data_IF_826656523920
#
_entry.id   IF_826656523920
#
_cell.length_a   1.000
_cell.length_b   1.000
_cell.length_c   1.000
_cell.angle_alpha   90.00
_cell.angle_beta   90.00
_cell.angle_gamma   90.00
#
_symmetry.space_group_name_H-M   'P 1'
#
loop_
_entity.id
_entity.type
_entity.pdbx_description
1 polymer ?
#
# COMPACT_ATOMS: atom_id res chain seq x y z
N UNK A 1 12.44 19.50 -26.00
CA UNK A 1 11.19 19.21 -26.49
C UNK A 1 10.11 19.19 -25.13
N UNK A 2 8.90 20.10 -25.09
CA UNK A 2 7.69 19.97 -24.48
C UNK A 2 7.11 18.13 -24.79
N UNK A 3 6.46 17.52 -23.80
CA UNK A 3 5.47 16.39 -24.37
C UNK A 3 4.80 17.00 -25.11
N UNK A 4 4.32 16.39 -26.14
CA UNK A 4 2.91 16.93 -26.70
C UNK A 4 2.72 16.08 -28.11
N UNK A 5 1.45 16.14 -28.55
CA UNK A 5 0.72 15.24 -29.30
C UNK A 5 0.11 16.68 -30.10
N UNK A 6 0.40 16.23 -31.63
CA UNK A 6 0.20 17.12 -32.35
C UNK A 6 0.02 18.69 -32.75
N UNK A 7 -1.30 19.08 -31.74
CA UNK A 7 -0.81 20.45 -31.63
C UNK A 7 -1.33 21.00 -29.73
N UNK A 8 -1.08 19.99 -28.99
CA UNK A 8 -1.38 19.93 -27.58
C UNK A 8 -0.42 19.56 -26.51
N UNK A 9 0.20 20.83 -25.50
CA UNK A 9 1.10 20.79 -24.84
C UNK A 9 0.93 20.36 -23.45
N UNK A 10 1.86 19.00 -23.16
CA UNK A 10 1.46 19.06 -21.31
C UNK A 10 2.10 20.36 -20.26
N UNK A 11 0.83 20.71 -19.45
CA UNK A 11 1.33 21.99 -18.60
C UNK A 11 2.30 21.39 -17.91
N UNK A 12 3.41 21.05 -17.67
CA UNK A 12 4.64 20.62 -16.36
C UNK A 12 4.06 21.66 -15.30
N UNK A 13 3.13 21.26 -14.16
CA UNK A 13 3.36 22.69 -13.05
C UNK A 13 4.05 21.65 -12.51
N UNK A 14 4.93 20.53 -11.97
CA UNK A 14 5.59 20.66 -10.46
C UNK A 14 6.59 19.87 -10.93
N UNK A 15 7.82 19.75 -10.44
CA UNK A 15 8.49 18.68 -10.45
C UNK A 15 9.08 18.16 -8.90
N UNK A 16 9.57 16.90 -8.51
CA UNK A 16 10.34 16.69 -6.99
C UNK A 16 11.24 15.78 -7.17
N UNK A 17 12.33 15.84 -6.37
CA UNK A 17 13.19 15.17 -6.73
C UNK A 17 13.90 15.42 -5.19
N UNK A 18 14.30 14.97 -4.54
CA UNK A 18 15.28 14.87 -2.89
C UNK A 18 16.85 15.25 -3.47
N UNK A 19 17.62 14.96 -4.68
CA UNK A 19 18.48 15.44 -4.77
C UNK A 19 19.03 16.88 -5.18
N UNK A 20 19.61 17.43 -4.75
CA UNK A 20 19.69 19.24 -5.15
C UNK A 20 20.43 19.30 -6.70
N UNK A 21 20.91 18.37 -7.16
CA UNK A 21 21.78 18.19 -8.65
C UNK A 21 20.48 17.94 -9.56
N UNK A 22 19.45 16.82 -9.56
CA UNK A 22 18.09 17.11 -10.22
C UNK A 22 17.31 18.45 -10.06
N UNK A 23 17.88 19.55 -8.92
CA UNK A 23 17.31 20.67 -9.21
C UNK A 23 17.67 21.84 -10.22
N UNK A 24 18.94 21.49 -9.73
CA UNK A 24 19.92 22.43 -10.63
C UNK A 24 19.80 22.51 -12.13
N UNK A 25 19.62 20.78 -12.11
CA UNK A 25 19.90 20.55 -14.08
C UNK A 25 18.27 21.02 -14.36
N UNK A 26 16.95 20.60 -13.43
CA UNK A 26 15.78 21.01 -14.02
C UNK A 26 15.28 22.40 -14.07
N UNK A 27 16.11 23.12 -13.34
CA UNK A 27 16.14 24.73 -13.60
C UNK A 27 16.72 25.30 -14.81
N UNK A 28 17.80 24.74 -14.68
CA UNK A 28 18.02 25.19 -15.70
C UNK A 28 18.08 24.74 -17.40
N UNK A 29 17.47 23.46 -17.41
CA UNK A 29 17.14 23.04 -18.86
C UNK A 29 16.15 22.70 -19.05
N UNK A 30 15.01 23.09 -18.13
CA UNK A 30 13.22 22.97 -18.12
C UNK A 30 13.04 24.59 -18.31
N UNK A 31 13.60 25.12 -16.93
CA UNK A 31 12.85 26.63 -16.74
C UNK A 31 14.00 27.94 -17.38
N UNK A 32 15.21 27.68 -17.76
CA UNK A 32 16.28 28.31 -18.12
C UNK A 32 15.90 28.22 -19.91
N UNK A 33 16.05 27.13 -20.38
CA UNK A 33 16.35 26.75 -21.74
C UNK A 33 15.20 26.78 -22.74
N UNK A 34 14.47 26.09 -21.61
CA UNK A 34 13.28 25.81 -22.63
C UNK A 34 11.66 26.62 -22.32
N UNK A 35 12.23 27.42 -21.45
CA UNK A 35 10.89 28.56 -21.06
C UNK A 35 9.63 27.50 -20.18
N UNK A 36 9.72 26.80 -19.64
CA UNK A 36 9.14 26.31 -18.77
C UNK A 36 9.03 26.36 -17.97
N UNK A 37 7.61 27.35 -17.30
CA UNK A 37 6.81 27.27 -15.78
C UNK A 37 6.79 27.07 -14.88
N UNK A 38 7.70 25.34 -14.79
CA UNK A 38 7.63 24.47 -13.97
C UNK A 38 8.06 24.64 -12.49
N UNK A 39 7.49 24.32 -11.56
CA UNK A 39 8.04 24.62 -10.31
C UNK A 39 8.49 23.42 -9.98
N UNK A 40 9.74 23.47 -9.13
CA UNK A 40 10.82 22.20 -8.70
C UNK A 40 10.53 22.29 -7.06
N UNK A 41 10.39 21.00 -6.51
CA UNK A 41 10.15 20.87 -5.29
C UNK A 41 11.29 19.83 -4.58
N UNK A 42 12.28 20.49 -3.77
CA UNK A 42 13.78 19.57 -3.68
C UNK A 42 13.67 18.97 -1.73
N UNK A 43 12.61 18.02 -2.06
CA UNK A 43 12.47 17.47 -0.71
C UNK A 43 12.18 15.86 -0.77
N UNK A 44 12.05 15.01 0.33
CA UNK A 44 12.27 13.71 0.64
C UNK A 44 10.66 13.59 0.53
N UNK A 45 10.26 12.92 -0.21
CA UNK A 45 9.06 12.11 -0.59
C UNK A 45 7.95 11.43 0.99
N UNK A 46 9.55 10.78 1.71
CA UNK A 46 8.84 10.21 2.96
C UNK A 46 8.38 11.72 4.36
N UNK A 47 9.10 12.39 3.79
CA UNK A 47 8.98 13.50 4.62
C UNK A 47 7.25 14.02 5.22
N UNK A 48 6.65 14.22 6.50
CA UNK A 48 5.09 14.30 6.73
C UNK A 48 4.72 15.42 6.18
N UNK A 49 5.93 16.46 6.15
CA UNK A 49 5.68 17.88 5.43
C UNK A 49 5.18 17.86 3.67
N UNK A 50 6.03 16.59 3.23
CA UNK A 50 6.11 17.02 1.84
C UNK A 50 4.76 16.88 1.16
N UNK A 51 3.87 16.28 1.69
CA UNK A 51 2.42 16.35 0.96
C UNK A 51 1.73 17.45 1.36
N UNK A 52 1.64 18.22 2.24
CA UNK A 52 1.23 19.62 2.63
C UNK A 52 1.77 20.55 1.88
N UNK A 53 3.25 20.41 1.71
CA UNK A 53 4.10 21.20 0.83
C UNK A 53 3.47 21.38 -0.83
N UNK A 54 3.64 19.96 -1.20
CA UNK A 54 3.11 19.55 -2.48
C UNK A 54 1.60 20.34 -2.80
N UNK A 55 0.69 20.04 -2.01
CA UNK A 55 -1.01 20.42 -2.14
C UNK A 55 -0.44 21.80 -2.11
N UNK A 56 -0.04 22.40 -1.19
CA UNK A 56 0.17 24.10 -1.18
C UNK A 56 0.76 25.21 -2.40
N UNK A 57 1.92 23.70 -3.18
CA UNK A 57 2.46 24.46 -4.63
C UNK A 57 1.83 24.38 -5.48
N UNK A 58 0.56 23.45 -5.59
CA UNK A 58 -0.68 23.13 -6.33
C UNK A 58 -1.58 24.26 -6.46
N UNK A 59 -1.88 23.74 -5.52
CA UNK A 59 -2.98 24.98 -4.95
C UNK A 59 -4.24 24.34 -5.31
N UNK A 60 -5.19 24.67 -6.01
CA UNK A 60 -6.45 24.69 -6.54
C UNK A 60 -6.52 24.12 -8.03
N UNK A 61 -5.42 23.40 -8.65
CA UNK A 61 -4.97 23.57 -9.63
C UNK A 61 -5.41 21.96 -9.85
N UNK A 62 -6.66 21.46 -10.88
CA UNK A 62 -6.65 19.99 -11.26
C UNK A 62 -5.74 19.52 -11.96
N UNK A 63 -4.71 18.33 -11.08
CA UNK A 63 -4.41 17.68 -12.57
C UNK A 63 -4.26 16.52 -12.82
N UNK A 64 -4.20 16.22 -14.31
CA UNK A 64 -4.95 15.41 -15.60
C UNK A 64 -3.66 14.39 -15.01
N UNK A 65 -1.95 14.44 -14.86
CA UNK A 65 -1.64 13.15 -15.40
C UNK A 65 -0.09 13.18 -13.98
N UNK A 66 -0.12 12.78 -13.24
CA UNK A 66 1.38 12.25 -12.37
C UNK A 66 1.86 10.98 -13.11
N UNK A 67 2.95 11.46 -13.05
CA UNK A 67 4.14 10.45 -13.51
C UNK A 67 5.15 10.60 -12.46
N UNK A 68 5.60 9.06 -12.66
CA UNK A 68 7.08 8.63 -11.35
C UNK A 68 7.82 7.28 -11.49
N UNK A 69 8.82 7.44 -10.91
CA UNK A 69 9.34 6.38 -11.16
C UNK A 69 10.01 6.24 -9.53
N UNK A 70 9.00 5.57 -8.57
CA UNK A 70 9.74 5.33 -7.32
C UNK A 70 10.45 4.39 -7.03
N UNK A 71 11.39 4.48 -6.33
CA UNK A 71 12.89 3.20 -6.20
C UNK A 71 12.35 1.75 -5.62
N UNK A 72 12.49 0.81 -6.38
CA UNK A 72 11.64 -0.28 -5.75
C UNK A 72 12.97 -1.17 -4.58
N UNK A 73 14.58 -0.30 -4.23
CA UNK A 73 14.82 -0.79 -3.34
C UNK A 73 14.41 -1.04 -2.08
N UNK A 74 13.51 -1.02 -1.63
CA UNK A 74 12.76 -1.44 -0.16
C UNK A 74 11.97 -2.62 -0.46
N UNK A 75 12.05 -3.02 -1.29
CA UNK A 75 11.19 -4.71 -1.92
C UNK A 75 12.29 -5.84 -1.78
N UNK A 76 13.53 -5.53 -1.47
CA UNK A 76 14.39 -6.62 -1.96
C UNK A 76 14.94 -7.64 -0.85
N UNK A 77 14.10 -7.74 0.20
CA UNK A 77 15.07 -8.79 1.39
C UNK A 77 14.10 -9.71 1.97
N UNK A 78 12.81 -9.88 1.31
CA UNK A 78 11.77 -10.80 2.30
C UNK A 78 10.45 -11.23 1.51
N UNK A 79 10.25 -12.46 1.80
CA UNK A 79 9.12 -13.06 0.99
C UNK A 79 8.00 -12.95 1.55
N UNK A 80 6.83 -13.87 1.44
CA UNK A 80 5.39 -13.23 2.28
C UNK A 80 4.91 -12.47 3.04
N UNK A 81 5.90 -12.26 3.85
CA UNK A 81 5.64 -11.80 5.06
C UNK A 81 5.70 -9.77 5.21
N UNK A 82 5.73 -8.80 4.24
CA UNK A 82 6.13 -7.75 4.28
C UNK A 82 5.01 -6.50 4.20
N UNK A 83 4.00 -7.20 4.12
CA UNK A 83 2.22 -6.84 3.89
C UNK A 83 2.14 -5.51 4.87
N UNK A 84 2.70 -4.56 5.89
CA UNK A 84 3.00 -4.03 7.15
C UNK A 84 3.19 -2.76 7.31
N UNK A 85 4.68 -3.20 6.64
CA UNK A 85 5.64 -1.67 6.59
C UNK A 85 5.87 -1.38 5.49
N UNK A 86 4.55 -0.10 5.16
CA UNK A 86 4.79 0.68 4.39
C UNK A 86 4.97 1.90 4.35
N UNK A 87 5.74 2.43 5.35
CA UNK A 87 6.10 3.89 5.54
C UNK A 87 7.12 4.01 5.11
N UNK A 88 7.90 3.26 4.93
CA UNK A 88 9.59 3.42 4.41
C UNK A 88 9.81 2.74 3.08
N UNK A 89 8.35 2.81 1.86
CA UNK A 89 7.99 2.42 0.96
C UNK A 89 8.06 3.75 0.28
N UNK A 90 8.95 4.28 -0.41
CA UNK A 90 8.64 5.36 -1.86
C UNK A 90 7.53 5.23 -2.62
N UNK A 91 7.07 3.87 -2.85
CA UNK A 91 5.72 3.73 -3.23
C UNK A 91 4.13 3.83 -3.04
N UNK A 92 4.92 3.58 -1.06
CA UNK A 92 3.44 4.31 -0.23
C UNK A 92 3.44 5.48 -0.63
N UNK A 93 4.40 6.16 -0.65
CA UNK A 93 4.47 7.86 -0.14
C UNK A 93 3.95 8.26 -1.88
N UNK A 94 4.34 7.46 -2.71
CA UNK A 94 3.91 7.96 -4.24
C UNK A 94 2.36 7.81 -4.14
N UNK A 95 1.82 6.77 -3.68
CA UNK A 95 0.26 6.24 -3.77
C UNK A 95 -0.56 7.42 -2.71
N UNK A 96 0.21 7.68 -1.99
CA UNK A 96 -0.44 8.81 -1.15
C UNK A 96 -0.45 10.49 -1.55
N UNK A 97 0.30 10.52 -2.81
CA UNK A 97 0.25 11.68 -3.89
C UNK A 97 -0.86 11.33 -4.51
N UNK A 98 -1.00 10.23 -5.50
CA UNK A 98 -2.04 9.71 -5.47
C UNK A 98 -3.33 10.00 -5.44
N UNK A 99 -3.38 9.17 -4.44
CA UNK A 99 -4.59 9.95 -3.40
C UNK A 99 -5.11 10.96 -3.15
N UNK A 100 -4.17 11.85 -2.97
CA UNK A 100 -4.46 13.33 -2.64
C UNK A 100 -4.84 14.14 -3.79
N UNK A 101 -4.18 14.04 -4.52
CA UNK A 101 -3.86 14.84 -5.76
C UNK A 101 -5.42 14.13 -7.02
N UNK A 102 -5.62 13.27 -6.79
CA UNK A 102 -7.15 12.18 -7.50
C UNK A 102 -6.56 12.30 -9.22
N UNK A 103 -5.32 12.42 -9.96
CA UNK A 103 -4.98 12.68 -11.17
C UNK A 103 -5.89 12.16 -12.34
N UNK A 104 -6.04 12.19 -13.44
CA UNK A 104 -6.99 11.23 -14.24
C UNK A 104 -6.20 10.14 -14.61
N UNK A 105 -4.92 10.58 -15.02
CA UNK A 105 -4.21 9.40 -14.97
C UNK A 105 -3.10 9.54 -13.96
N UNK A 106 -2.12 7.99 -13.93
CA UNK A 106 -0.89 8.17 -13.25
C UNK A 106 -0.15 6.98 -14.29
N UNK A 107 1.03 7.58 -13.76
CA UNK A 107 2.18 6.08 -14.70
C UNK A 107 3.06 6.16 -13.88
N UNK A 108 3.19 5.22 -13.46
CA UNK A 108 4.55 4.43 -12.67
C UNK A 108 5.66 3.78 -13.06
N UNK A 109 6.76 4.21 -13.43
CA UNK A 109 8.06 3.36 -14.14
C UNK A 109 8.41 2.72 -12.88
N UNK A 110 9.05 1.27 -13.59
CA UNK A 110 10.40 0.52 -13.09
C UNK A 110 10.74 -0.15 -13.61
N UNK A 111 11.91 -0.87 -13.50
CA UNK A 111 13.01 -1.72 -13.41
C UNK A 111 12.14 -3.19 -14.16
N UNK A 112 12.15 -3.99 -14.97
CA UNK A 112 11.72 -5.20 -15.77
C UNK A 112 11.78 -5.97 -14.21
N UNK A 113 12.80 -6.25 -13.74
CA UNK A 113 13.07 -7.10 -12.62
C UNK A 113 11.74 -6.75 -11.71
N UNK A 114 11.44 -6.29 -11.81
CA UNK A 114 9.93 -5.88 -10.63
C UNK A 114 8.98 -6.82 -10.72
N UNK A 115 9.01 -7.38 -12.48
CA UNK A 115 7.93 -8.45 -12.47
C UNK A 115 8.29 -9.80 -12.11
N UNK A 116 9.28 -10.15 -11.68
CA UNK A 116 9.94 -11.54 -11.28
C UNK A 116 10.20 -11.51 -10.32
N UNK A 117 10.31 -10.00 -9.26
CA UNK A 117 10.56 -10.36 -8.25
C UNK A 117 10.11 -10.94 -6.55
N UNK A 118 10.50 -11.65 -5.79
CA UNK A 118 9.99 -12.37 -5.07
C UNK A 118 8.75 -12.96 -5.49
N UNK A 119 9.20 -14.05 -6.81
CA UNK A 119 8.05 -14.94 -7.61
C UNK A 119 7.07 -14.18 -7.66
N UNK A 120 6.98 -13.03 -8.57
CA UNK A 120 5.75 -12.11 -8.92
C UNK A 120 4.93 -11.56 -8.23
N UNK A 121 5.45 -11.66 -6.42
CA UNK A 121 4.54 -11.39 -5.48
C UNK A 121 4.78 -9.63 -5.25
N UNK A 122 5.79 -8.88 -5.72
CA UNK A 122 6.04 -7.56 -5.83
C UNK A 122 4.92 -7.11 -6.78
N UNK A 123 5.03 -7.22 -7.24
CA UNK A 123 3.69 -6.72 -8.89
C UNK A 123 2.46 -6.73 -8.33
N UNK A 124 2.02 -7.93 -8.12
CA UNK A 124 0.53 -8.67 -7.51
C UNK A 124 0.57 -7.30 -6.28
N UNK A 125 1.33 -7.31 -5.11
CA UNK A 125 1.59 -6.32 -3.93
C UNK A 125 0.93 -5.03 -4.77
N UNK A 126 2.19 -4.31 -6.10
CA UNK A 126 1.27 -2.86 -5.99
C UNK A 126 0.03 -2.58 -6.97
N UNK A 127 -0.09 -4.09 -7.84
CA UNK A 127 -1.80 -3.82 -8.12
C UNK A 127 -2.95 -3.66 -7.00
N UNK A 128 -2.52 -4.47 -5.73
CA UNK A 128 -3.27 -4.50 -4.79
C UNK A 128 -3.69 -2.92 -4.26
N UNK A 129 -2.24 -2.85 -4.13
CA UNK A 129 -2.29 -1.00 -3.42
C UNK A 129 -3.17 -0.05 -3.90
N UNK A 130 -2.75 -0.49 -5.29
CA UNK A 130 -3.44 0.63 -6.09
C UNK A 130 -5.12 0.31 -6.29
N UNK A 131 -5.53 -0.93 -6.57
CA UNK A 131 -6.60 -0.80 -6.43
C UNK A 131 -7.40 -0.80 -4.97
N UNK A 132 -6.96 -0.28 -4.46
CA UNK A 132 -7.34 -0.22 -2.65
C UNK A 132 -7.22 1.42 -2.42
N UNK A 133 -7.40 1.79 -3.39
CA UNK A 133 -7.48 3.43 -3.28
C UNK A 133 -9.33 3.47 -4.02
N UNK A 134 -9.57 4.50 -3.47
CA UNK A 134 -11.04 3.95 -3.00
C UNK A 134 -11.87 5.59 -3.13
N UNK A 135 -12.89 5.72 -3.54
CA UNK A 135 -13.49 6.77 -3.50
C UNK A 135 -14.32 7.24 -2.51
N UNK A 136 -14.35 7.61 -1.76
CA UNK A 136 -15.16 7.64 -0.25
C UNK A 136 -16.50 8.19 -0.43
N UNK A 137 -16.24 8.63 -1.70
CA UNK A 137 -18.51 9.29 -2.15
C UNK A 137 -19.02 8.28 -1.84
N UNK A 138 -18.10 7.52 -2.49
CA UNK A 138 -19.54 5.87 -2.53
C UNK A 138 -19.26 4.41 -2.04
N UNK A 139 -18.34 5.13 -0.98
CA UNK A 139 -18.28 3.74 0.15
C UNK A 139 -19.94 3.77 0.98
N UNK A 140 -20.60 4.42 0.95
CA UNK A 140 -21.72 4.69 1.82
C UNK A 140 -22.85 3.03 1.17
N UNK A 141 -22.91 2.74 0.05
CA UNK A 141 -22.96 1.63 -0.90
C UNK A 141 -22.85 0.52 -0.39
N UNK A 142 -21.24 0.64 -0.49
CA UNK A 142 -20.58 -1.08 0.43
C UNK A 142 -21.04 -1.07 1.83
N UNK A 143 -21.39 0.13 2.43
CA UNK A 143 -21.70 -0.45 4.04
C UNK A 143 -22.75 -0.74 4.11
N UNK A 144 -23.54 -0.34 3.39
CA UNK A 144 -25.03 -0.38 3.59
C UNK A 144 -25.19 -2.35 2.88
N UNK A 145 -24.32 -2.71 1.63
CA UNK A 145 -24.07 -4.12 1.45
C UNK A 145 -23.63 -4.83 2.71
N UNK A 146 -22.73 -4.50 3.46
CA UNK A 146 -21.81 -5.13 4.14
C UNK A 146 -23.19 -5.23 5.44
N UNK A 147 -23.86 -4.60 5.43
CA UNK A 147 -24.65 -4.33 6.80
C UNK A 147 -26.17 -5.22 6.34
N UNK A 148 -26.57 -5.24 5.35
CA UNK A 148 -27.56 -6.53 4.96
C UNK A 148 -27.62 -7.54 4.13
N UNK A 149 -26.19 -7.76 3.77
CA UNK A 149 -25.96 -8.97 3.14
C UNK A 149 -25.04 -9.70 3.79
N UNK A 150 -23.74 -9.42 4.17
CA UNK A 150 -22.86 -9.22 4.72
C UNK A 150 -23.10 -10.11 6.53
N UNK A 151 -23.03 -9.53 6.82
CA UNK A 151 -23.68 -9.53 8.45
C UNK A 151 -24.51 -10.23 8.96
N UNK A 152 -24.99 -10.94 8.61
CA UNK A 152 -26.19 -12.22 8.78
C UNK A 152 -25.53 -13.39 8.66
N UNK A 153 -24.31 -13.33 7.34
CA UNK A 153 -24.08 -14.54 6.88
C UNK A 153 -22.50 -14.67 7.67
N UNK A 154 -22.11 -14.45 8.79
CA UNK A 154 -20.42 -14.76 9.15
C UNK A 154 -20.56 -14.25 10.94
N UNK A 155 -19.80 -14.99 11.68
CA UNK A 155 -19.34 -14.39 12.79
C UNK A 155 -19.80 -12.59 13.18
N UNK A 156 -20.16 -12.19 14.05
CA UNK A 156 -20.28 -11.01 14.30
C UNK A 156 -19.01 -10.69 14.72
N UNK A 157 -17.89 -11.36 15.40
CA UNK A 157 -16.48 -10.72 15.48
C UNK A 157 -15.67 -10.57 14.46
N UNK A 158 -16.15 -11.34 13.61
CA UNK A 158 -15.40 -11.40 12.48
C UNK A 158 -16.03 -9.90 11.35
N UNK A 159 -17.12 -9.93 11.36
CA UNK A 159 -18.06 -8.91 10.61
C UNK A 159 -17.42 -7.72 11.03
N UNK A 160 -17.21 -7.79 12.36
CA UNK A 160 -17.01 -6.24 12.93
C UNK A 160 -15.26 -6.01 12.80
N UNK A 161 -14.54 -6.89 12.50
CA UNK A 161 -13.38 -6.67 12.08
C UNK A 161 -13.15 -6.29 10.49
N UNK A 162 -13.92 -6.74 9.52
CA UNK A 162 -14.25 -6.82 8.12
C UNK A 162 -13.98 -5.05 7.74
N UNK A 163 -15.89 -4.96 8.83
CA UNK A 163 -16.53 -3.42 8.51
C UNK A 163 -15.23 -2.59 9.18
N UNK A 164 -14.59 -2.40 10.13
CA UNK A 164 -13.86 -1.40 10.70
C UNK A 164 -12.54 -1.53 9.73
N UNK A 165 -12.49 -2.73 9.71
CA UNK A 165 -11.32 -2.55 8.75
C UNK A 165 -10.88 -1.93 7.24
N UNK A 166 -12.48 -1.83 6.83
CA UNK A 166 -12.70 -1.26 5.78
C UNK A 166 -12.71 -0.10 5.71
N UNK A 167 -13.74 0.10 6.99
CA UNK A 167 -13.83 1.61 7.73
C UNK A 167 -12.55 3.05 7.69
N UNK A 168 -11.22 1.91 8.23
CA UNK A 168 -9.65 2.48 8.04
C UNK A 168 -9.49 3.26 6.72
N UNK A 169 -9.83 2.70 5.56
CA UNK A 169 -9.12 3.22 4.87
C UNK A 169 -9.86 4.35 4.02
N UNK A 170 -11.15 4.64 4.40
CA UNK A 170 -11.82 6.09 4.04
C UNK A 170 -11.51 6.72 4.85
N UNK A 171 -11.31 6.75 6.23
CA UNK A 171 -12.10 7.46 7.43
C UNK A 171 -10.28 8.55 7.69
N UNK A 172 -10.03 9.23 6.62
CA UNK A 172 -8.76 10.47 7.08
C UNK A 172 -8.79 10.88 8.73
N UNK A 173 -9.97 11.36 8.97
CA UNK A 173 -9.87 12.44 10.21
C UNK A 173 -10.01 11.40 11.08
N UNK A 174 -10.58 10.01 11.50
CA UNK A 174 -10.52 9.04 12.48
C UNK A 174 -9.94 7.75 12.72
N UNK A 175 -8.69 7.73 12.15
CA UNK A 175 -7.99 6.10 11.97
C UNK A 175 -7.84 5.78 13.36
N UNK A 176 -7.28 6.75 14.23
CA UNK A 176 -7.30 6.31 15.93
C UNK A 176 -8.34 5.42 16.21
N UNK A 177 -9.41 6.21 16.25
CA UNK A 177 -10.50 5.44 16.64
C UNK A 177 -11.24 4.08 15.96
N UNK A 178 -10.77 3.87 14.86
CA UNK A 178 -11.07 2.53 14.06
C UNK A 178 -10.70 1.79 14.35
N UNK A 179 -8.68 1.81 14.76
CA UNK A 179 -8.44 1.45 15.65
C UNK A 179 -8.12 0.80 16.78
N UNK A 180 -8.67 1.49 17.14
CA UNK A 180 -9.38 1.50 19.05
C UNK A 180 -10.27 0.18 18.70
N UNK A 181 -11.52 0.53 18.21
CA UNK A 181 -12.40 -0.21 17.75
C UNK A 181 -12.08 -1.75 17.48
N UNK A 182 -11.29 -1.57 16.55
CA UNK A 182 -10.83 -2.98 16.20
C UNK A 182 -9.95 -4.00 17.25
N UNK A 183 -9.23 -3.12 17.83
CA UNK A 183 -8.50 -4.02 18.58
C UNK A 183 -9.31 -4.25 20.51
N UNK A 184 -10.38 -3.17 20.59
CA UNK A 184 -11.25 -3.69 21.22
C UNK A 184 -12.15 -5.00 21.12
N UNK A 185 -12.35 -5.08 19.51
CA UNK A 185 -13.32 -6.07 19.25
C UNK A 185 -12.10 -7.89 19.29
N UNK A 186 -10.78 -7.67 19.02
CA UNK A 186 -9.84 -8.74 19.44
C UNK A 186 -9.44 -9.00 20.57
N UNK A 187 -9.65 -7.65 21.69
CA UNK A 187 -9.35 -8.02 22.98
C UNK A 187 -10.53 -9.10 23.65
N UNK A 188 -11.94 -8.78 23.18
CA UNK A 188 -13.00 -9.72 23.49
C UNK A 188 -12.81 -10.96 22.91
N UNK A 189 -12.18 -11.12 21.25
CA UNK A 189 -11.90 -12.29 20.75
C UNK A 189 -11.12 -13.22 21.99
N UNK A 190 -9.73 -12.58 22.59
CA UNK A 190 -9.17 -13.14 23.66
C UNK A 190 -9.94 -13.90 24.83
N UNK A 191 -10.64 -13.07 25.38
CA UNK A 191 -11.66 -13.56 26.45
C UNK A 191 -11.77 -14.21 26.19
N UNK A 192 -12.84 -14.31 24.66
CA UNK A 192 -13.59 -16.03 24.29
C UNK A 192 -13.12 -17.09 24.19
N UNK A 193 -11.14 -16.74 23.39
CA UNK A 193 -10.30 -18.00 23.56
C UNK A 193 -10.40 -18.44 24.91
N UNK A 194 -9.48 -17.39 25.85
CA UNK A 194 -8.83 -17.89 27.39
C UNK A 194 -9.98 -17.72 28.28
N UNK A 195 -11.29 -17.88 28.27
CA UNK A 195 -12.45 -18.36 28.85
C UNK A 195 -12.35 -19.68 29.51
N UNK A 196 -11.92 -20.56 28.42
CA UNK A 196 -12.12 -22.17 28.38
C UNK A 196 -10.83 -22.28 29.48
N UNK A 197 -9.56 -21.64 29.85
CA UNK A 197 -8.70 -21.91 30.75
C UNK A 197 -8.65 -21.62 32.25
N UNK A 198 -8.59 -22.51 32.92
CA UNK A 198 -8.51 -21.64 34.54
C UNK A 198 -7.51 -20.59 34.40
N UNK A 199 -8.07 -19.84 35.64
CA UNK A 199 -7.99 -18.79 35.96
C UNK A 199 -5.94 -18.06 36.33
N UNK A 200 -5.82 -19.21 37.08
CA UNK A 200 -4.24 -19.33 37.31
C UNK A 200 -3.50 -19.30 35.71
N UNK A 201 -3.75 -20.21 34.86
CA UNK A 201 -3.29 -20.45 33.51
C UNK A 201 -3.42 -19.02 32.67
N UNK A 202 -4.77 -18.70 32.67
CA UNK A 202 -5.07 -17.50 31.70
C UNK A 202 -3.95 -16.60 32.27
N UNK A 203 -3.97 -16.07 33.62
CA UNK A 203 -3.05 -14.98 33.98
C UNK A 203 -1.79 -15.28 33.60
N UNK A 204 -1.12 -16.24 34.31
CA UNK A 204 0.34 -16.44 34.44
C UNK A 204 1.23 -17.13 32.62
N UNK A 205 -0.33 -17.98 31.81
CA UNK A 205 0.77 -18.62 30.81
C UNK A 205 1.54 -17.86 29.52
N UNK A 206 3.08 -18.37 29.58
CA UNK A 206 3.38 -17.35 28.63
C UNK A 206 2.50 -17.37 27.15
N UNK A 207 1.88 -17.68 26.33
CA UNK A 207 1.55 -18.24 25.20
C UNK A 207 0.31 -16.87 25.50
N UNK A 208 -0.89 -17.16 26.17
CA UNK A 208 -1.48 -16.27 26.44
C UNK A 208 -1.42 -14.51 27.19
N UNK A 209 -0.14 -14.58 27.60
CA UNK A 209 0.49 -13.49 27.97
C UNK A 209 1.32 -12.74 26.60
N UNK A 210 2.12 -13.82 25.42
CA UNK A 210 2.26 -13.47 24.17
C UNK A 210 1.36 -12.89 23.21
N UNK A 211 0.32 -13.26 23.07
CA UNK A 211 -1.20 -12.82 22.49
C UNK A 211 -1.54 -11.39 23.06
N UNK A 212 -1.33 -11.05 24.41
CA UNK A 212 -1.93 -9.90 25.39
C UNK A 212 -0.75 -8.80 24.64
N UNK A 213 0.00 -9.35 24.44
CA UNK A 213 1.68 -8.41 24.24
C UNK A 213 1.87 -8.63 22.93
N UNK A 214 1.43 -8.71 22.06
CA UNK A 214 0.84 -9.11 20.85
C UNK A 214 0.57 -7.93 20.08
N UNK A 215 -1.12 -8.36 21.02
CA UNK A 215 -2.32 -6.77 20.43
C UNK A 215 -1.30 -5.60 20.76
N UNK A 216 -1.41 -6.05 21.54
CA UNK A 216 -0.99 -4.30 22.23
C UNK A 216 0.46 -3.57 21.66
N UNK A 217 1.17 -4.55 20.56
CA UNK A 217 2.18 -3.69 20.14
C UNK A 217 1.71 -3.14 18.95
N UNK A 218 0.61 -4.37 18.08
CA UNK A 218 0.31 -4.24 17.10
C UNK A 218 -0.40 -2.79 17.06
N UNK A 219 -1.27 -2.73 18.21
CA UNK A 219 -1.83 -1.18 18.36
C UNK A 219 -1.21 0.02 18.23
N UNK A 220 0.55 -0.26 18.75
CA UNK A 220 1.59 0.66 19.01
C UNK A 220 2.76 0.68 17.60
N UNK A 221 1.49 0.55 16.09
CA UNK A 221 2.33 0.60 15.15
C UNK A 221 3.17 1.87 14.95
N UNK A 222 2.29 2.79 15.45
CA UNK A 222 3.26 4.41 15.19
C UNK A 222 4.50 4.64 15.33
N UNK A 223 3.99 3.92 16.89
CA UNK A 223 5.65 4.27 17.59
C UNK A 223 6.83 2.92 17.24
N UNK A 224 6.50 1.89 16.87
CA UNK A 224 7.10 1.41 16.35
C UNK A 224 7.85 1.55 15.09
N UNK A 225 6.91 2.11 14.22
CA UNK A 225 7.47 2.73 12.61
C UNK A 225 8.41 3.91 13.17
N UNK A 226 8.20 4.88 13.73
CA UNK A 226 9.03 5.73 14.26
C UNK A 226 10.42 5.01 15.29
N UNK A 227 10.39 4.17 15.66
CA UNK A 227 11.81 3.46 16.30
C UNK A 227 12.47 2.93 15.21
N UNK A 228 12.00 2.19 14.26
CA UNK A 228 11.95 1.76 12.80
C UNK A 228 12.94 2.50 12.00
N UNK A 229 12.00 3.79 11.66
CA UNK A 229 12.68 4.38 10.90
C UNK A 229 14.20 5.43 11.73
N UNK A 230 14.09 5.85 12.67
CA UNK A 230 15.33 6.17 13.82
C UNK A 230 16.89 5.38 13.84
N UNK A 231 16.44 3.75 13.35
CA UNK A 231 17.19 2.74 13.78
C UNK A 231 18.08 3.06 12.32
N UNK A 232 17.03 2.93 11.57
CA UNK A 232 17.58 2.95 9.51
C UNK A 232 17.88 3.87 9.73
N UNK A 233 17.67 5.44 9.89
CA UNK A 233 18.25 6.65 9.64
C UNK A 233 20.01 6.33 10.41
N UNK A 234 19.94 5.69 11.82
CA UNK A 234 21.28 5.67 12.46
C UNK A 234 22.36 4.86 11.87
N UNK A 235 22.02 3.83 10.89
CA UNK A 235 21.78 2.84 10.40
C UNK A 235 22.57 3.69 9.10
N UNK A 236 21.96 4.00 8.71
CA UNK A 236 22.52 5.01 7.13
C UNK A 236 23.59 6.06 7.31
N UNK A 237 23.61 7.15 8.39
CA UNK A 237 24.18 7.84 9.10
C UNK A 237 25.73 7.88 9.08
N UNK A 238 25.41 6.34 9.92
CA UNK A 238 27.07 5.44 10.56
C UNK A 238 27.75 5.05 9.04
N UNK A 239 27.16 4.93 7.82
CA UNK A 239 27.30 3.84 6.85
C UNK A 239 27.59 2.43 7.35
N UNK A 240 26.33 1.82 8.86
CA UNK A 240 26.88 0.54 8.72
C UNK A 240 26.15 -0.22 7.41
N UNK A 241 27.09 -0.77 6.70
CA UNK A 241 26.46 -1.74 5.80
C UNK A 241 28.12 -3.09 5.65
N UNK A 242 27.71 -4.12 5.10
CA UNK A 242 28.56 -5.52 4.70
C UNK A 242 29.69 -5.75 6.22
N UNK A 243 29.28 -5.59 7.23
CA UNK A 243 29.82 -5.30 8.34
C UNK A 243 29.11 -6.34 9.49
N UNK A 244 29.76 -6.87 10.47
CA UNK A 244 29.40 -7.22 11.81
C UNK A 244 28.56 -6.68 12.40
N UNK A 245 27.87 -5.11 12.37
CA UNK A 245 26.96 -4.68 13.31
C UNK A 245 25.93 -5.03 12.37
N UNK A 246 25.69 -4.91 11.08
CA UNK A 246 24.52 -5.71 10.58
C UNK A 246 23.23 -6.00 11.00
N UNK A 247 23.90 -7.29 11.66
CA UNK A 247 22.94 -8.48 12.04
C UNK A 247 21.66 -7.72 13.04
N UNK A 248 22.21 -6.79 14.22
CA UNK A 248 22.00 -6.58 15.46
C UNK A 248 21.34 -5.37 15.03
N UNK A 249 21.44 -4.39 14.03
CA UNK A 249 20.68 -3.20 13.47
C UNK A 249 19.16 -4.37 13.05
N UNK A 250 19.14 -5.13 12.21
CA UNK A 250 18.60 -5.52 11.06
C UNK A 250 17.11 -6.39 12.56
N UNK A 251 18.16 -7.08 13.62
CA UNK A 251 16.95 -8.00 14.26
C UNK A 251 16.47 -6.95 15.40
N UNK A 252 16.56 -5.67 15.60
CA UNK A 252 15.88 -4.85 16.04
C UNK A 252 14.69 -4.03 15.18
N UNK A 253 14.92 -3.91 13.75
CA UNK A 253 14.42 -3.69 13.03
C UNK A 253 13.05 -5.00 12.66
N UNK A 254 13.54 -6.18 12.82
CA UNK A 254 12.63 -7.11 12.23
C UNK A 254 11.80 -7.91 13.92
N UNK A 255 12.43 -7.42 14.94
CA UNK A 255 11.62 -7.77 16.07
C UNK A 255 10.61 -6.96 16.26
N UNK A 256 10.51 -5.51 16.06
CA UNK A 256 9.60 -4.79 16.48
C UNK A 256 8.72 -4.59 14.80
N UNK A 257 8.86 -5.57 14.30
CA UNK A 257 8.02 -5.41 12.63
C UNK A 257 6.79 -6.51 13.16
N UNK A 258 5.54 -5.54 12.28
CA UNK A 258 4.17 -6.09 12.68
C UNK A 258 3.91 -7.06 12.28
N UNK A 259 5.31 -8.09 11.26
CA UNK A 259 4.89 -9.73 10.60
C UNK A 259 5.44 -10.41 11.76
N UNK A 260 6.58 -9.65 12.50
CA UNK A 260 7.19 -10.86 13.42
C UNK A 260 6.49 -10.65 14.69
N UNK A 261 5.96 -10.51 15.15
CA UNK A 261 4.66 -9.85 15.86
C UNK A 261 3.64 -10.76 15.93
N UNK A 262 2.66 -10.31 14.52
CA UNK A 262 1.80 -11.33 14.23
C UNK A 262 1.78 -12.65 14.43
N UNK A 263 3.09 -12.92 13.91
CA UNK A 263 3.71 -14.70 13.53
C UNK A 263 3.48 -14.94 14.80
N UNK A 264 4.20 -14.42 16.21
CA UNK A 264 4.46 -14.81 17.44
C UNK A 264 3.04 -15.20 17.93
N UNK A 265 2.34 -14.48 17.62
CA UNK A 265 0.90 -13.82 18.10
C UNK A 265 -0.34 -15.17 17.48
N UNK A 266 -0.09 -15.69 16.25
CA UNK A 266 -0.79 -16.10 15.66
C UNK A 266 0.16 -17.74 16.29
N UNK A 267 1.10 -18.39 16.32
CA UNK A 267 1.40 -19.31 17.08
C UNK A 267 1.27 -19.04 18.37
N UNK A 268 1.05 -18.68 19.01
CA UNK A 268 0.92 -18.35 20.87
C UNK A 268 -1.12 -18.27 20.70
N UNK A 269 -1.47 -18.28 19.52
CA UNK A 269 -3.32 -18.68 19.23
C UNK A 269 -3.07 -19.67 19.54
N UNK A 270 -2.14 -20.19 18.62
CA UNK A 270 -2.51 -22.08 18.16
C UNK A 270 -2.17 -22.95 19.35
N UNK A 271 -1.64 -22.48 20.30
CA UNK A 271 -0.88 -22.83 21.38
C UNK A 271 -2.51 -22.73 22.71
N UNK A 272 -2.30 -21.59 22.51
CA UNK A 272 -3.97 -21.81 23.56
C UNK A 272 -5.45 -22.43 23.25
N UNK A 273 -5.11 -22.52 22.15
CA UNK A 273 -6.37 -22.83 21.42
C UNK A 273 -6.77 -24.74 22.24
N UNK A 274 -5.33 -24.98 21.40
CA UNK A 274 -4.54 -26.69 22.43
C UNK A 274 -5.07 -26.70 23.39
N UNK A 275 -4.55 -25.84 24.55
CA UNK A 275 -4.77 -25.96 25.82
C UNK A 275 -6.41 -25.75 26.24
N UNK A 276 -7.18 -25.13 25.80
CA UNK A 276 -8.43 -24.36 26.37
C UNK A 276 -9.50 -25.73 25.33
N UNK A 277 -9.17 -26.24 24.10
CA UNK A 277 -9.86 -26.57 23.33
C UNK A 277 -11.23 -26.29 22.73
N UNK A 278 -10.40 -24.83 22.50
CA UNK A 278 -11.61 -23.81 21.50
C UNK A 278 -10.74 -23.46 20.03
N UNK A 279 -11.07 -24.37 18.87
CA UNK A 279 -10.55 -24.55 17.88
C UNK A 279 -11.04 -23.37 17.04
N UNK A 280 -12.80 -23.21 17.54
CA UNK A 280 -13.69 -22.53 16.76
C UNK A 280 -13.37 -20.49 17.15
N UNK A 281 -13.25 -20.65 18.05
CA UNK A 281 -12.65 -19.64 18.76
C UNK A 281 -11.73 -18.74 18.39
N UNK A 282 -10.19 -19.63 18.50
CA UNK A 282 -8.71 -19.41 18.21
C UNK A 282 -8.85 -19.28 16.33
N UNK A 283 -9.76 -19.78 15.98
CA UNK A 283 -9.95 -19.64 14.14
C UNK A 283 -10.17 -18.15 13.98
N UNK A 284 -11.75 -18.02 15.03
CA UNK A 284 -12.02 -16.12 14.22
C UNK A 284 -10.91 -15.25 15.11
N UNK A 285 -9.94 -15.17 15.88
CA UNK A 285 -9.98 -14.70 16.85
C UNK A 285 -7.82 -14.26 15.48
N UNK A 286 -7.40 -15.43 15.06
CA UNK A 286 -6.53 -15.38 14.08
C UNK A 286 -7.17 -14.81 12.46
N UNK A 287 -8.41 -15.16 12.21
CA UNK A 287 -9.17 -14.67 11.21
C UNK A 287 -9.19 -12.98 11.10
N UNK A 288 -9.97 -12.40 12.08
CA UNK A 288 -9.61 -11.12 12.66
C UNK A 288 -8.25 -10.25 12.53
N UNK A 289 -7.49 -10.89 13.46
CA UNK A 289 -5.65 -10.89 13.24
C UNK A 289 -5.66 -10.34 11.55
N UNK A 290 -5.58 -11.68 10.84
CA UNK A 290 -5.31 -11.37 9.07
C UNK A 290 -5.68 -10.52 8.70
N UNK A 291 -7.33 -10.19 8.65
CA UNK A 291 -7.80 -9.17 8.48
C UNK A 291 -7.31 -7.85 8.48
N UNK A 292 -6.53 -7.05 10.13
CA UNK A 292 -6.01 -6.36 10.26
C UNK A 292 -4.78 -6.20 9.57
N UNK A 293 -4.18 -6.83 9.12
CA UNK A 293 -2.88 -6.46 7.45
C UNK A 293 -3.61 -6.69 6.69
N UNK A 294 -4.77 -7.26 6.03
CA UNK A 294 -5.07 -7.37 4.79
C UNK A 294 -5.08 -5.71 4.28
N UNK A 295 -5.27 -5.41 2.80
CA UNK A 295 -5.55 -4.39 2.15
C UNK A 295 -7.03 -4.28 1.82
N UNK A 296 -7.28 -3.45 1.25
CA UNK A 296 -8.79 -3.12 1.05
C UNK A 296 -9.60 -4.27 0.06
N UNK A 297 -8.09 -4.11 -1.18
CA UNK A 297 -8.79 -5.07 -2.05
C UNK A 297 -8.77 -6.25 -1.88
N UNK A 298 -7.98 -6.98 -0.69
CA UNK A 298 -7.75 -8.38 0.08
C UNK A 298 -9.03 -8.79 0.66
N UNK A 299 -9.70 -7.71 1.36
CA UNK A 299 -10.79 -7.14 2.15
C UNK A 299 -11.98 -7.60 1.49
N UNK A 300 -11.91 -7.22 0.29
CA UNK A 300 -13.08 -7.36 -1.19
C UNK A 300 -12.79 -9.10 -1.83
N UNK A 301 -11.88 -9.19 -1.86
CA UNK A 301 -11.21 -10.88 -2.16
C UNK A 301 -12.07 -11.79 -1.38
N UNK A 302 -11.35 -11.32 0.19
CA UNK A 302 -12.57 -12.21 1.42
C UNK A 302 -14.06 -12.48 0.75
N UNK A 303 -14.50 -10.83 1.13
CA UNK A 303 -16.14 -11.00 1.22
C UNK A 303 -16.27 -11.68 -0.07
N UNK A 304 -15.69 -11.58 -1.58
CA UNK A 304 -16.33 -12.45 -2.85
C UNK A 304 -16.30 -13.97 -2.50
N UNK A 305 -15.28 -14.21 -1.59
CA UNK A 305 -14.76 -16.10 -1.45
C UNK A 305 -15.69 -16.85 -0.70
N UNK A 306 -16.47 -15.42 0.46
CA UNK A 306 -17.74 -16.31 1.14
C UNK A 306 -19.10 -16.11 0.21
N UNK A 307 -19.35 -14.60 -0.56
CA UNK A 307 -20.07 -15.26 -1.56
C UNK A 307 -20.00 -16.32 -2.77
N UNK A 308 -19.05 -17.08 -3.11
CA UNK A 308 -18.76 -17.39 -4.59
C UNK A 308 -19.58 -18.59 -5.11
N UNK A 309 -20.79 -19.20 -4.46
CA UNK A 309 -22.23 -19.85 -4.27
C UNK A 309 -23.24 -19.05 -4.39
N UNK A 310 -23.29 -17.46 -4.60
CA UNK A 310 -24.03 -16.62 -4.61
C UNK A 310 -23.72 -15.49 -5.80
N UNK A 311 -24.38 -16.08 -7.58
CA UNK A 311 -23.52 -16.01 -8.09
C UNK A 311 -24.22 -13.78 -8.79
N UNK A 312 -25.75 -14.03 -8.16
CA UNK A 312 -26.06 -12.39 -8.24
C UNK A 312 -25.87 -11.52 -7.39
N UNK A 313 -25.35 -11.80 -6.18
CA UNK A 313 -24.85 -11.21 -5.10
C UNK A 313 -23.33 -10.85 -5.28
N UNK A 314 -22.54 -11.55 -5.71
CA UNK A 314 -21.40 -11.53 -5.83
C UNK A 314 -21.01 -10.56 -7.57
N UNK A 315 -22.12 -10.34 -8.81
CA UNK A 315 -21.86 -9.92 -9.65
C UNK A 315 -23.08 -8.03 -9.00
N UNK A 316 -22.98 -8.22 -8.28
CA UNK A 316 -24.11 -6.74 -7.63
C UNK A 316 -22.49 -6.25 -6.76
N UNK A 317 -21.92 -7.03 -6.14
CA UNK A 317 -21.01 -6.43 -5.41
C UNK A 317 -19.36 -6.21 -6.60
N UNK A 318 -19.67 -6.60 -7.32
CA UNK A 318 -18.34 -6.34 -8.18
C UNK A 318 -18.76 -5.29 -8.90
N UNK A 319 -20.13 -4.54 -9.92
CA UNK A 319 -20.70 -3.55 -10.31
C UNK A 319 -19.65 -2.67 -9.35
N UNK A 320 -20.36 -2.78 -7.98
CA UNK A 320 -20.13 -1.68 -7.53
C UNK A 320 -18.83 -1.07 -6.77
N UNK A 321 -18.33 -2.47 -6.81
CA UNK A 321 -16.73 -2.10 -6.99
C UNK A 321 -15.90 -1.53 -7.96
N UNK A 322 -16.46 -1.60 -9.12
CA UNK A 322 -16.22 -0.83 -10.65
C UNK A 322 -15.95 0.65 -10.37
N UNK A 323 -17.13 0.95 -9.65
CA UNK A 323 -17.57 2.11 -8.96
C UNK A 323 -16.51 3.17 -7.97
N UNK A 324 -16.26 2.14 -6.79
CA UNK A 324 -15.86 2.64 -5.94
C UNK A 324 -14.44 2.66 -5.77
N UNK A 325 -13.79 1.70 -6.69
CA UNK A 325 -12.20 1.76 -6.84
C UNK A 325 -12.10 3.06 -7.41
N UNK A 326 -11.02 3.91 -7.40
CA UNK A 326 -11.34 5.14 -7.68
C UNK A 326 -10.10 4.99 -8.97
N UNK A 327 -9.30 4.31 -9.17
CA UNK A 327 -8.57 3.88 -10.55
C UNK A 327 -8.79 2.31 -11.08
N UNK A 328 -8.68 2.46 -11.93
CA UNK A 328 -8.32 1.21 -13.44
C UNK A 328 -7.33 1.14 -13.11
N UNK A 329 -6.73 -0.69 -13.47
CA UNK A 329 -5.16 -0.91 -13.89
C UNK A 329 -5.57 -2.16 -14.17
N UNK A 330 -4.52 -2.21 -15.14
CA UNK A 330 -4.57 -3.76 -16.10
C UNK A 330 -3.96 -4.15 -15.85
N UNK A 331 -2.41 -5.19 -16.34
CA UNK A 331 -1.60 -5.77 -15.87
C UNK A 331 -0.42 -4.80 -16.23
N UNK A 332 0.60 -4.71 -16.09
CA UNK A 332 1.72 -3.89 -16.19
C UNK A 332 2.07 -3.49 -17.59
N UNK A 333 2.29 -2.89 -18.52
CA UNK A 333 2.81 -2.57 -19.73
C UNK A 333 4.59 -2.90 -19.61
N UNK A 334 5.30 -3.89 -20.69
CA UNK A 334 6.64 -4.14 -21.05
C UNK A 334 6.73 -2.67 -22.44
N UNK A 335 7.60 -1.98 -21.74
CA UNK A 335 8.01 -1.11 -23.35
C UNK A 335 9.04 -1.02 -23.19
N UNK A 336 9.75 -0.93 -24.66
CA UNK A 336 11.54 -0.87 -25.10
C UNK A 336 11.44 0.60 -25.27
N UNK A 337 12.53 1.02 -24.40
CA UNK A 337 12.89 2.35 -24.49
C UNK A 337 13.06 3.37 -25.92
N UNK A 338 13.90 2.27 -26.81
CA UNK A 338 13.96 2.63 -28.05
C UNK A 338 12.82 2.60 -29.30
N UNK A 339 11.42 2.07 -28.18
CA UNK A 339 10.49 2.39 -29.04
C UNK A 339 9.95 3.57 -29.34
N UNK A 340 10.48 4.58 -27.93
CA UNK A 340 10.13 5.93 -27.53
C UNK A 340 10.69 6.89 -27.76
N UNK A 341 11.97 6.49 -29.11
CA UNK A 341 12.83 7.87 -29.36
C UNK A 341 13.83 7.95 -27.70
N UNK A 342 14.05 7.04 -27.27
CA UNK A 342 15.26 7.10 -26.30
C UNK A 342 16.45 6.35 -26.66
N UNK A 343 17.67 6.45 -26.75
CA UNK A 343 18.57 5.54 -27.50
C UNK A 343 19.24 4.62 -26.47
N UNK A 344 18.26 3.57 -26.20
CA UNK A 344 18.50 2.62 -24.91
C UNK A 344 18.09 1.65 -25.42
N UNK A 345 18.47 0.52 -25.67
CA UNK A 345 18.04 -1.03 -25.91
C UNK A 345 17.73 -1.48 -24.55
N UNK A 346 16.73 -0.67 -23.56
CA UNK A 346 16.50 -1.62 -22.30
C UNK A 346 14.41 -1.45 -22.10
N UNK A 347 14.12 -2.59 -21.44
CA UNK A 347 13.05 -2.63 -21.15
C UNK A 347 13.02 -2.11 -19.56
N UNK A 348 11.24 -1.14 -19.67
CA UNK A 348 10.83 -0.55 -19.11
C UNK A 348 9.08 -1.31 -18.53
N UNK A 349 8.91 -1.30 -17.23
CA UNK A 349 7.81 -1.74 -16.73
C UNK A 349 6.97 -0.34 -16.50
N UNK A 350 6.06 -0.73 -16.82
CA UNK A 350 4.80 0.61 -16.74
C UNK A 350 3.10 0.55 -15.98
N UNK A 351 3.44 0.81 -14.73
CA UNK A 351 2.06 0.55 -14.70
C UNK A 351 1.18 2.42 -14.98
N UNK A 352 -0.14 1.94 -15.66
CA UNK A 352 -0.85 3.09 -15.71
C UNK A 352 -2.69 2.78 -14.85
N UNK A 353 -2.27 3.59 -13.78
CA UNK A 353 -3.61 3.52 -13.40
C UNK A 353 -4.95 5.02 -13.80
N UNK A 354 -5.93 4.41 -14.98
CA UNK A 354 -6.81 5.14 -15.07
C UNK A 354 -7.60 5.35 -14.05
N UNK A 355 -8.02 6.79 -13.78
CA UNK A 355 -9.68 7.19 -12.77
C UNK A 355 -10.62 6.37 -13.40
N UNK A 356 -11.88 6.29 -12.51
CA UNK A 356 -12.46 5.53 -12.77
C UNK A 356 -13.85 6.59 -13.60
N UNK A 357 -13.26 7.92 -13.87
CA UNK A 357 -14.65 8.24 -15.24
C UNK A 357 -13.48 8.16 -16.16
N UNK A 358 -12.21 7.73 -16.58
CA UNK A 358 -11.52 7.76 -17.46
C UNK A 358 -11.71 6.64 -18.28
N UNK A 359 -11.22 7.13 -19.77
CA UNK A 359 -10.41 5.41 -20.63
C UNK A 359 -9.76 4.44 -20.12
N UNK A 360 -9.86 3.10 -20.44
CA UNK A 360 -8.80 2.69 -19.99
C UNK A 360 -7.49 2.80 -20.78
N UNK A 361 -6.46 2.71 -20.62
CA UNK A 361 -5.37 2.72 -21.49
C UNK A 361 -4.83 0.93 -21.60
N UNK A 362 -5.24 0.33 -22.60
CA UNK A 362 -5.22 -1.08 -23.10
C UNK A 362 -3.49 -1.65 -23.87
N UNK A 363 -3.23 0.00 -24.82
CA UNK A 363 -1.92 -0.09 -25.45
C UNK A 363 -1.10 1.01 -25.49
N UNK A 364 0.21 1.05 -25.49
CA UNK A 364 0.74 2.08 -25.16
C UNK A 364 1.52 1.82 -27.24
N UNK A 365 1.74 2.99 -28.22
CA UNK A 365 2.15 1.87 -29.27
C UNK A 365 3.55 3.13 -29.24
N UNK A 366 4.41 2.42 -30.12
CA UNK A 366 5.46 3.04 -30.22
C UNK A 366 5.33 4.47 -30.93
N UNK A 367 6.27 5.10 -30.35
CA UNK A 367 6.17 6.60 -30.74
C UNK A 367 7.28 7.10 -32.01
N UNK A 368 7.98 5.99 -32.20
CA UNK A 368 9.10 5.99 -33.73
C UNK A 368 8.99 5.01 -34.20
N UNK A 369 9.23 4.91 -35.39
CA UNK A 369 9.26 4.01 -36.82
C UNK A 369 10.78 2.82 -36.09
N UNK A 370 10.86 1.31 -36.68
CA UNK A 370 12.39 0.94 -36.40
C UNK A 370 13.37 1.76 -37.23
N UNK A 371 13.36 2.59 -38.42
CA UNK A 371 14.42 3.38 -39.01
C UNK A 371 14.49 4.64 -38.50
N UNK A 372 13.54 5.00 -37.59
CA UNK A 372 13.46 6.32 -36.34
C UNK A 372 14.24 5.79 -35.12
N UNK A 373 14.66 5.02 -34.95
CA UNK A 373 15.21 4.18 -33.66
C UNK A 373 16.78 4.79 -33.37
N UNK A 374 16.88 5.52 -32.56
CA UNK A 374 18.59 5.72 -32.25
C UNK A 374 18.99 4.02 -31.94
N UNK A 375 20.08 4.24 -32.59
CA UNK A 375 21.02 3.24 -32.50
C UNK A 375 21.67 3.42 -31.73
N UNK A 376 21.92 2.64 -30.71
CA UNK A 376 23.29 2.93 -29.99
C UNK A 376 24.03 2.11 -30.17
#
# INVERSE_FOLDING_TARGET
MQAYTDDKYYDFRLASDINENCELTHRVRYNKMLGLDTKFMCQDIMEDSFLPNLLKEIGNQEIDVVTGGPSCQSFSLAGRRKKLDKRDDLFYHYLKVIKALRPKYFVMENVKGILTKDEGRIKERILREIRSIVDDAKMNRLYAFLEDVLKPQMPASLYHALYTRLCMETSTDNWDKQNEIFFENLEQQLKEVTKHLPYSISKSDESVNTIRHGLLLLKMKQQRDAIRKQVIQLKTSAHIDNDTFIDGYNAIIETISDEQILEKTLEAIDKVAKMGDCPDEAKSLKQSLEILTSTFDECIEYIQEQLKNKEGLLHHLNEMMKEIRLYNIEEPFVLLSSDYGVPQNRERVVFVGCRNDQEVINEIPATVTDSEKVKV
#
